data_IF_626217341654
#
_entry.id   IF_626217341654
#
_cell.length_a   1.000
_cell.length_b   1.000
_cell.length_c   1.000
_cell.angle_alpha   90.00
_cell.angle_beta   90.00
_cell.angle_gamma   90.00
#
_symmetry.space_group_name_H-M   'P 1'
#
loop_
_entity.id
_entity.type
_entity.pdbx_description
1 polymer ?
#
# COMPACT_ATOMS: atom_id res chain seq x y z
N UNK A 1 -11.40 -25.68 16.55
CA UNK A 1 -10.69 -24.86 16.99
C UNK A 1 -10.08 -24.73 15.84
N UNK A 2 -8.79 -25.07 15.32
CA UNK A 2 -7.70 -25.25 14.48
C UNK A 2 -8.33 -24.83 12.63
N UNK A 3 -9.63 -25.05 12.27
CA UNK A 3 -9.89 -24.84 11.28
C UNK A 3 -10.54 -22.80 11.49
N UNK A 4 -11.26 -22.45 12.20
CA UNK A 4 -11.51 -21.24 12.74
C UNK A 4 -10.41 -20.28 12.56
N UNK A 5 -9.23 -20.60 13.51
CA UNK A 5 -8.08 -20.20 13.17
C UNK A 5 -6.94 -20.30 11.74
N UNK A 6 -6.99 -21.18 11.17
CA UNK A 6 -6.42 -21.01 10.06
C UNK A 6 -7.75 -20.09 9.18
N UNK A 7 -8.56 -19.97 9.14
CA UNK A 7 -9.44 -19.05 8.14
C UNK A 7 -9.19 -17.53 8.23
N UNK A 8 -9.39 -17.28 9.66
CA UNK A 8 -8.58 -15.80 10.66
C UNK A 8 -6.87 -15.50 9.46
N UNK A 9 -6.29 -16.54 10.08
CA UNK A 9 -5.13 -16.46 9.23
C UNK A 9 -5.34 -16.01 7.55
N UNK A 10 -5.70 -16.76 7.31
CA UNK A 10 -5.90 -16.69 5.67
C UNK A 10 -6.47 -15.63 5.51
N UNK A 11 -7.15 -14.81 5.72
CA UNK A 11 -7.80 -13.69 5.42
C UNK A 11 -7.27 -12.18 5.82
N UNK A 12 -5.77 -12.77 6.77
CA UNK A 12 -5.64 -11.89 7.31
C UNK A 12 -4.27 -11.27 6.37
N UNK A 13 -3.91 -12.38 5.94
CA UNK A 13 -3.06 -12.70 4.77
C UNK A 13 -3.72 -11.89 3.59
N UNK A 14 -4.68 -12.35 2.48
CA UNK A 14 -5.28 -11.69 2.06
C UNK A 14 -5.43 -10.07 2.01
N UNK A 15 -5.93 -9.93 3.37
CA UNK A 15 -5.35 -8.17 3.15
C UNK A 15 -4.43 -7.71 2.93
N UNK A 16 -3.25 -8.22 3.59
CA UNK A 16 -1.88 -7.49 3.27
C UNK A 16 -1.90 -7.52 1.76
N UNK A 17 -2.43 -8.44 1.06
CA UNK A 17 -1.60 -8.54 -0.32
C UNK A 17 -3.07 -7.46 -0.91
N UNK A 18 -3.94 -7.41 -0.59
CA UNK A 18 -4.89 -6.51 -1.34
C UNK A 18 -4.10 -5.21 -1.05
N UNK A 19 -3.91 -4.74 0.46
CA UNK A 19 -3.21 -3.44 0.84
C UNK A 19 -2.21 -3.36 0.20
N UNK A 20 -1.16 -4.30 -0.85
CA UNK A 20 -0.01 -4.18 -0.78
C UNK A 20 0.15 -4.11 -2.43
N UNK A 21 -1.23 -4.24 -3.07
CA UNK A 21 -1.23 -4.21 -4.59
C UNK A 21 -0.94 -2.95 -4.83
N UNK A 22 -1.88 -1.90 -4.78
CA UNK A 22 -1.35 -0.44 -5.34
C UNK A 22 -0.24 0.65 -5.09
N UNK A 23 0.20 -0.11 -3.58
CA UNK A 23 1.87 0.72 -3.79
C UNK A 23 2.79 -0.44 -4.52
N UNK A 24 2.55 -1.22 -4.32
CA UNK A 24 3.92 -2.00 -5.79
C UNK A 24 3.46 -1.52 -7.22
N UNK A 25 2.10 -1.01 -7.80
CA UNK A 25 2.01 -0.39 -8.98
C UNK A 25 2.50 1.03 -9.14
N UNK A 26 2.55 1.83 -7.82
CA UNK A 26 2.99 3.14 -7.46
C UNK A 26 4.33 3.27 -7.98
N UNK A 27 4.82 2.26 -6.99
CA UNK A 27 6.41 2.15 -7.88
C UNK A 27 6.87 2.22 -8.58
N UNK A 28 6.42 0.91 -9.32
CA UNK A 28 6.75 0.42 -11.10
C UNK A 28 6.38 1.88 -11.44
N UNK A 29 5.64 2.58 -11.48
CA UNK A 29 5.63 3.62 -12.17
C UNK A 29 6.39 4.75 -11.72
N UNK A 30 6.92 5.06 -10.41
CA UNK A 30 7.81 5.68 -10.25
C UNK A 30 9.04 5.18 -10.87
N UNK A 31 9.67 4.26 -10.32
CA UNK A 31 10.64 3.58 -11.46
C UNK A 31 10.93 3.75 -12.56
N UNK A 32 9.46 3.28 -13.72
CA UNK A 32 9.85 3.32 -14.66
C UNK A 32 9.75 5.27 -15.10
N UNK A 33 9.15 5.95 -14.12
CA UNK A 33 9.60 7.55 -14.92
C UNK A 33 11.09 7.86 -14.15
N UNK A 34 11.65 7.26 -12.95
CA UNK A 34 12.85 7.02 -12.63
C UNK A 34 14.05 6.53 -13.95
N UNK A 35 13.62 6.04 -14.71
CA UNK A 35 14.84 5.14 -15.77
C UNK A 35 14.09 5.90 -16.94
N UNK A 36 13.06 6.27 -17.44
CA UNK A 36 12.66 6.78 -19.01
C UNK A 36 12.32 8.53 -18.78
N UNK A 37 12.46 8.97 -18.06
CA UNK A 37 12.35 10.22 -17.58
C UNK A 37 10.61 10.64 -16.91
N UNK A 38 10.55 11.85 -16.72
CA UNK A 38 9.27 12.53 -16.66
C UNK A 38 9.55 13.88 -17.01
N UNK A 39 8.46 14.35 -17.13
CA UNK A 39 8.17 16.21 -17.50
C UNK A 39 6.94 15.97 -16.15
N UNK A 40 8.46 17.39 -15.46
CA UNK A 40 7.56 17.75 -13.85
C UNK A 40 6.46 18.13 -14.24
N UNK A 41 5.47 18.08 -13.49
CA UNK A 41 3.93 18.07 -13.81
C UNK A 41 3.33 19.29 -12.75
N UNK A 42 4.29 19.46 -12.11
CA UNK A 42 3.73 20.30 -10.73
C UNK A 42 4.38 21.64 -11.19
N UNK A 43 5.20 21.85 -12.08
CA UNK A 43 5.96 22.46 -12.60
C UNK A 43 5.52 23.18 -14.21
N UNK A 44 5.11 22.54 -15.12
CA UNK A 44 4.78 22.67 -16.32
C UNK A 44 3.38 23.10 -16.46
N UNK A 45 2.48 22.58 -15.35
CA UNK A 45 0.83 22.70 -15.59
C UNK A 45 0.94 22.34 -17.25
N UNK A 46 1.08 21.48 -17.94
CA UNK A 46 1.09 21.77 -19.55
C UNK A 46 1.30 23.15 -20.23
N UNK A 47 1.78 24.41 -20.06
CA UNK A 47 1.90 25.37 -20.61
C UNK A 47 3.51 25.65 -20.46
N UNK A 48 4.65 25.14 -19.93
CA UNK A 48 5.82 25.49 -20.35
C UNK A 48 6.92 24.33 -20.46
N UNK A 49 7.59 24.66 -21.62
CA UNK A 49 8.51 23.41 -22.26
C UNK A 49 9.34 23.29 -20.98
N UNK A 50 9.43 22.32 -20.24
CA UNK A 50 10.19 21.58 -19.35
C UNK A 50 10.98 20.72 -19.72
N UNK A 51 12.27 20.85 -19.47
CA UNK A 51 13.26 19.72 -19.51
C UNK A 51 12.71 18.28 -18.60
N UNK A 52 12.98 17.43 -19.75
CA UNK A 52 12.74 16.07 -19.30
C UNK A 52 13.43 15.75 -17.29
N UNK A 53 13.15 15.41 -16.64
CA UNK A 53 14.14 14.91 -15.19
C UNK A 53 14.08 13.60 -15.11
N UNK A 54 15.37 13.44 -14.89
CA UNK A 54 15.49 11.53 -14.67
C UNK A 54 15.90 11.00 -13.60
N UNK A 55 15.66 9.91 -13.06
CA UNK A 55 16.84 9.78 -12.32
C UNK A 55 15.53 9.57 -10.74
N UNK A 56 15.93 10.05 -9.65
CA UNK A 56 14.80 10.09 -8.46
C UNK A 56 14.33 11.81 -8.23
N UNK A 57 15.03 12.75 -8.94
CA UNK A 57 13.88 13.62 -9.58
C UNK A 57 12.07 13.06 -10.17
N UNK A 58 13.04 12.15 -10.88
CA UNK A 58 11.30 11.93 -11.70
C UNK A 58 10.25 10.91 -11.02
N UNK A 59 11.05 10.28 -10.04
CA UNK A 59 10.51 9.42 -9.43
C UNK A 59 9.74 10.14 -8.34
N UNK A 60 9.98 11.24 -7.39
CA UNK A 60 9.86 11.78 -6.60
C UNK A 60 8.04 12.39 -7.64
N UNK A 61 8.27 13.21 -8.12
CA UNK A 61 7.62 14.18 -9.29
C UNK A 61 6.03 13.07 -9.74
N UNK A 62 6.44 11.88 -9.93
CA UNK A 62 5.35 10.86 -10.13
C UNK A 62 5.09 10.41 -9.25
N UNK A 63 5.43 10.26 -7.72
CA UNK A 63 5.04 9.50 -6.72
C UNK A 63 3.80 11.40 -6.34
N UNK A 64 4.49 12.53 -5.93
CA UNK A 64 3.56 13.63 -6.05
C UNK A 64 2.43 13.49 -6.95
N UNK A 65 2.72 13.30 -8.27
CA UNK A 65 1.46 13.29 -8.53
C UNK A 65 0.71 11.98 -8.43
N UNK A 66 0.58 11.17 -7.97
CA UNK A 66 -0.18 10.27 -7.58
C UNK A 66 -0.78 10.58 -6.23
N UNK A 67 0.35 10.97 -5.27
CA UNK A 67 -0.08 11.68 -4.20
C UNK A 67 -1.25 12.51 -4.13
N UNK A 68 -1.11 13.76 -5.12
CA UNK A 68 -2.41 14.36 -5.27
C UNK A 68 -3.43 14.42 -6.43
N UNK A 69 -2.87 13.52 -7.02
CA UNK A 69 -4.18 13.23 -7.93
C UNK A 69 -5.56 12.15 -7.74
N UNK A 70 -4.38 11.17 -6.90
CA UNK A 70 -5.41 9.95 -6.36
C UNK A 70 -5.40 10.49 -4.94
N UNK A 71 -5.41 11.34 -4.03
CA UNK A 71 -5.74 11.58 -3.00
C UNK A 71 -6.83 10.72 -2.23
N UNK A 72 -7.91 10.61 -2.48
CA UNK A 72 -9.19 10.31 -2.40
C UNK A 72 -8.77 8.35 -2.55
N UNK A 73 -8.05 8.05 -3.35
CA UNK A 73 -7.81 6.52 -3.24
C UNK A 73 -6.63 6.18 -2.34
N UNK A 74 -6.03 7.18 -2.32
CA UNK A 74 -4.58 7.23 -1.07
C UNK A 74 -5.46 7.40 0.38
N UNK A 75 -6.79 8.28 0.79
CA UNK A 75 -7.50 8.08 1.93
C UNK A 75 -8.09 6.57 2.42
N UNK A 76 -8.77 6.17 0.82
CA UNK A 76 -9.29 5.12 1.02
C UNK A 76 -8.64 3.67 1.37
N UNK A 77 -7.42 3.99 0.83
CA UNK A 77 -6.02 2.71 0.97
C UNK A 77 -5.83 3.07 2.51
N UNK A 78 -5.31 3.74 2.96
CA UNK A 78 -5.32 4.19 4.18
C UNK A 78 -6.12 3.49 5.28
N UNK A 79 -7.46 4.21 5.34
CA UNK A 79 -8.67 3.88 5.49
C UNK A 79 -8.62 1.67 5.58
N UNK A 80 -8.09 1.34 4.36
CA UNK A 80 -7.93 -0.43 4.75
C UNK A 80 -6.53 -0.85 5.08
N UNK A 81 -5.75 0.05 5.43
CA UNK A 81 -4.42 -0.28 5.72
C UNK A 81 -4.77 -0.23 7.32
N UNK A 82 -5.65 0.51 7.85
CA UNK A 82 -5.91 0.60 9.57
C UNK A 82 -6.57 -0.32 10.01
N UNK A 83 -7.52 -0.70 9.03
CA UNK A 83 -8.17 -2.07 9.02
C UNK A 83 -8.03 -3.32 8.66
N UNK A 84 -6.79 -2.84 8.41
CA UNK A 84 -6.01 -4.43 8.04
C UNK A 84 -5.04 -4.62 9.40
N UNK A 85 -4.40 -3.58 9.56
CA UNK A 85 -3.55 -3.39 10.98
C UNK A 85 -4.51 -4.15 11.96
N UNK A 86 -5.80 -3.29 12.59
CA UNK A 86 -6.40 -3.69 13.25
C UNK A 86 -6.87 -5.28 13.40
N UNK A 87 -7.33 -6.08 12.05
CA UNK A 87 -7.70 -7.11 11.91
C UNK A 87 -6.49 -8.16 12.25
N UNK A 88 -5.17 -7.60 11.90
CA UNK A 88 -4.02 -8.36 12.31
C UNK A 88 -3.67 -8.23 14.07
N UNK A 89 -3.73 -7.27 14.77
CA UNK A 89 -3.91 -7.26 15.55
C UNK A 89 -5.27 -8.42 16.49
N UNK A 90 -6.19 -8.43 15.77
CA UNK A 90 -7.64 -9.02 16.61
C UNK A 90 -7.20 -10.68 15.95
N UNK A 91 -6.30 -10.89 15.44
CA UNK A 91 -6.21 -12.52 14.57
C UNK A 91 -4.92 -12.95 15.58
N UNK A 92 -4.44 -11.72 16.23
CA UNK A 92 -3.05 -12.74 17.04
C UNK A 92 -3.72 -12.51 18.61
N UNK A 93 -4.54 -12.39 19.04
CA UNK A 93 -5.07 -11.98 20.49
C UNK A 93 -5.90 -13.03 20.13
N UNK A 94 -6.72 -13.78 19.33
CA UNK A 94 -7.20 -14.43 18.80
C UNK A 94 -6.60 -15.84 19.17
N UNK A 95 -5.58 -15.95 18.30
CA UNK A 95 -4.84 -16.85 18.20
C UNK A 95 -4.02 -17.68 19.50
N UNK A 96 -3.57 -16.29 20.41
CA UNK A 96 -3.19 -16.54 21.93
C UNK A 96 -4.01 -16.62 22.78
N UNK A 97 -5.35 -16.88 22.56
CA UNK A 97 -6.02 -16.86 23.44
C UNK A 97 -6.96 -18.52 22.85
N UNK A 98 -6.55 -18.74 21.81
CA UNK A 98 -6.76 -20.08 21.39
C UNK A 98 -6.10 -21.09 22.42
N UNK A 99 -4.86 -20.88 21.78
CA UNK A 99 -3.31 -21.16 22.74
C UNK A 99 -3.35 -21.84 23.96
N UNK A 100 -4.04 -20.68 24.62
CA UNK A 100 -4.14 -20.47 26.32
C UNK A 100 -5.25 -21.61 26.52
N UNK A 101 -6.34 -21.69 25.96
CA UNK A 101 -7.34 -22.63 26.01
C UNK A 101 -6.68 -24.34 25.27
N UNK A 102 -6.07 -24.54 24.73
CA UNK A 102 -6.10 -25.95 24.48
C UNK A 102 -4.32 -26.33 25.42
N UNK A 103 -4.16 -25.52 26.25
CA UNK A 103 -2.77 -25.72 27.04
C UNK A 103 -3.50 -26.15 28.55
N UNK A 104 -5.28 -25.77 29.04
CA UNK A 104 -5.55 -26.33 29.79
C UNK A 104 -6.51 -27.67 29.43
N UNK A 105 -6.50 -27.87 28.78
CA UNK A 105 -7.27 -29.70 28.63
C UNK A 105 -6.07 -30.60 28.00
#
# INVERSE_FOLDING_TARGET
METRKRITISIDVILWIITAIPVINVLKECLYSAIHGTIPFVQSFGNVQTEMVYGFAAFMDTLQFYCIFFIVFVIAWGGLLVFTIGFTAYTYIFCKDAKKLEAHF
#
